data_IF_910340095825
#
_entry.id   IF_910340095825
#
_cell.length_a   1.000
_cell.length_b   1.000
_cell.length_c   1.000
_cell.angle_alpha   90.00
_cell.angle_beta   90.00
_cell.angle_gamma   90.00
#
_symmetry.space_group_name_H-M   'P 1'
#
loop_
_entity.id
_entity.type
_entity.pdbx_description
1 polymer ?
#
# COMPACT_ATOMS: atom_id res chain seq x y z
N UNK A 1 -17.47 63.00 -0.58
CA UNK A 1 -18.02 62.82 -1.62
C UNK A 1 -19.81 62.88 -2.77
N UNK A 2 -20.18 62.23 -1.07
CA UNK A 2 -21.81 61.77 -1.52
C UNK A 2 -22.77 62.89 -1.36
N UNK A 3 -22.51 63.46 -0.76
CA UNK A 3 -23.59 64.66 -0.46
C UNK A 3 -24.38 65.09 -1.39
N UNK A 4 -24.74 65.12 -2.55
CA UNK A 4 -25.08 65.59 -3.31
C UNK A 4 -25.96 64.77 -4.42
N UNK A 5 -26.26 63.43 -3.74
CA UNK A 5 -26.98 62.44 -4.61
C UNK A 5 -28.30 61.95 -3.70
N UNK A 6 -29.66 62.05 -5.08
CA UNK A 6 -31.04 61.47 -4.46
C UNK A 6 -30.94 60.39 -3.58
N UNK A 7 -31.63 60.65 -2.59
CA UNK A 7 -31.89 59.35 -1.86
C UNK A 7 -32.02 57.90 -2.74
N UNK A 8 -32.50 58.16 -3.65
CA UNK A 8 -32.66 56.51 -4.63
C UNK A 8 -31.18 56.46 -4.92
N UNK A 9 -30.50 57.36 -5.41
CA UNK A 9 -28.88 56.84 -6.17
C UNK A 9 -28.34 56.04 -5.14
N UNK A 10 -28.47 56.90 -3.81
CA UNK A 10 -27.34 56.12 -2.83
C UNK A 10 -28.16 54.95 -2.61
N UNK A 11 -29.30 54.41 -2.59
CA UNK A 11 -29.79 53.29 -1.96
C UNK A 11 -29.74 52.56 -3.00
N UNK A 12 -29.68 52.55 -4.47
CA UNK A 12 -29.07 51.73 -5.68
C UNK A 12 -27.58 51.68 -5.26
N UNK A 13 -26.62 52.56 -5.13
CA UNK A 13 -25.57 52.18 -4.99
C UNK A 13 -24.59 51.48 -3.85
N UNK A 14 -25.63 51.55 -2.66
CA UNK A 14 -25.11 50.67 -1.43
C UNK A 14 -25.92 49.11 -1.79
N UNK A 15 -27.02 49.59 -2.42
CA UNK A 15 -27.07 47.69 -3.20
C UNK A 15 -26.61 46.83 -3.57
N UNK A 16 -26.13 48.16 -4.74
CA UNK A 16 -25.31 46.82 -6.05
C UNK A 16 -23.94 46.85 -5.60
N UNK A 17 -23.53 47.85 -4.50
CA UNK A 17 -21.87 47.51 -3.89
C UNK A 17 -21.83 46.17 -3.58
N UNK A 18 -22.56 46.64 -2.00
CA UNK A 18 -23.41 44.91 -1.71
C UNK A 18 -23.50 43.89 -2.41
N UNK A 19 -24.43 44.12 -3.50
CA UNK A 19 -24.66 42.19 -4.47
C UNK A 19 -23.20 42.21 -4.57
N UNK A 20 -22.39 43.16 -5.34
CA UNK A 20 -21.24 43.08 -5.61
C UNK A 20 -20.07 42.39 -4.67
N UNK A 21 -20.02 42.32 -3.46
CA UNK A 21 -19.24 42.06 -2.34
C UNK A 21 -19.58 40.59 -2.32
N UNK A 22 -21.04 40.09 -2.31
CA UNK A 22 -21.20 39.13 -2.06
C UNK A 22 -20.93 37.98 -2.92
N UNK A 23 -21.49 38.67 -4.35
CA UNK A 23 -20.44 37.73 -5.73
C UNK A 23 -19.15 37.26 -5.44
N UNK A 24 -18.51 38.41 -5.11
CA UNK A 24 -17.04 38.66 -4.44
C UNK A 24 -16.42 37.67 -3.96
N UNK A 25 -16.90 37.57 -2.57
CA UNK A 25 -17.00 36.65 -1.30
C UNK A 25 -17.02 35.32 -1.96
N UNK A 26 -18.57 35.13 -2.28
CA UNK A 26 -18.94 33.85 -3.28
C UNK A 26 -18.02 33.07 -4.23
N UNK A 27 -17.82 33.63 -4.99
CA UNK A 27 -16.53 32.94 -6.10
C UNK A 27 -15.17 33.14 -5.30
N UNK A 28 -14.98 33.72 -4.63
CA UNK A 28 -13.31 33.82 -3.40
C UNK A 28 -13.56 31.99 -2.50
N UNK A 29 -15.19 32.17 -1.83
CA UNK A 29 -15.13 30.98 -1.32
C UNK A 29 -15.16 29.77 -2.44
N UNK A 30 -16.12 29.77 -3.62
CA UNK A 30 -16.23 28.27 -4.13
C UNK A 30 -14.36 28.03 -4.75
N UNK A 31 -13.24 28.73 -5.23
CA UNK A 31 -12.07 29.01 -5.66
C UNK A 31 -11.42 28.07 -4.76
N UNK A 32 -11.47 28.34 -3.43
CA UNK A 32 -10.60 28.27 -2.08
C UNK A 32 -11.31 26.80 -1.58
N UNK A 33 -12.51 26.84 -1.58
CA UNK A 33 -13.12 24.86 -1.34
C UNK A 33 -12.62 24.06 -2.20
N UNK A 34 -13.06 24.73 -3.94
CA UNK A 34 -12.35 23.88 -4.99
C UNK A 34 -10.73 23.47 -4.72
N UNK A 35 -10.14 24.35 -4.40
CA UNK A 35 -8.70 24.15 -4.31
C UNK A 35 -8.19 22.43 -3.03
N UNK A 36 -9.12 22.80 -1.75
CA UNK A 36 -9.02 22.51 -0.91
C UNK A 36 -9.44 21.21 -1.02
N UNK A 37 -10.64 21.13 -1.97
CA UNK A 37 -10.94 19.67 -2.40
C UNK A 37 -9.68 18.65 -3.39
N UNK A 38 -9.31 19.44 -4.14
CA UNK A 38 -7.87 18.91 -4.76
C UNK A 38 -6.92 18.57 -4.04
N UNK A 39 -6.70 19.03 -3.24
CA UNK A 39 -5.76 18.94 -2.14
C UNK A 39 -6.50 17.45 -0.89
N UNK A 40 -7.54 17.74 -1.08
CA UNK A 40 -7.87 16.41 0.08
C UNK A 40 -7.60 15.15 -1.19
N UNK A 41 -8.55 15.35 -2.35
CA UNK A 41 -8.05 14.43 -3.31
C UNK A 41 -6.53 13.55 -3.15
N UNK A 42 -5.73 14.56 -3.68
CA UNK A 42 -4.20 14.30 -3.90
C UNK A 42 -4.11 13.27 -2.12
N UNK A 43 -4.40 13.90 -1.21
CA UNK A 43 -3.58 12.97 0.04
C UNK A 43 -4.30 11.65 -0.10
N UNK A 44 -5.68 11.88 -0.65
CA UNK A 44 -6.89 10.50 -0.48
C UNK A 44 -6.05 9.46 -1.12
N UNK A 45 -5.63 9.35 -2.45
CA UNK A 45 -5.02 9.07 -3.24
C UNK A 45 -4.11 8.69 -3.52
N UNK A 46 -3.18 9.47 -2.92
CA UNK A 46 -1.62 9.44 -2.61
C UNK A 46 -0.81 8.72 -1.71
N UNK A 47 -1.74 9.23 -0.67
CA UNK A 47 -0.92 8.29 0.79
C UNK A 47 -2.12 7.41 1.34
N UNK A 48 -3.45 7.65 1.15
CA UNK A 48 -4.32 6.77 1.85
C UNK A 48 -4.36 5.22 1.29
N UNK A 49 -4.67 5.36 0.04
CA UNK A 49 -4.65 4.48 -1.01
C UNK A 49 -3.00 3.16 -1.08
N UNK A 50 -2.14 4.30 -1.08
CA UNK A 50 -0.55 3.56 -1.18
C UNK A 50 -0.13 3.31 0.48
N UNK A 51 -0.72 3.59 1.39
CA UNK A 51 -0.40 3.06 2.75
C UNK A 51 -1.42 1.72 2.91
N UNK A 52 -2.80 0.98 2.34
CA UNK A 52 -3.44 0.41 2.31
C UNK A 52 -3.01 -0.81 1.28
N UNK A 53 -2.21 -0.16 0.10
CA UNK A 53 -1.59 -1.24 -1.07
C UNK A 53 0.10 -1.66 0.24
N UNK A 54 0.58 -1.08 0.34
CA UNK A 54 1.75 -1.65 1.49
C UNK A 54 1.22 -2.78 2.69
N UNK A 55 0.15 -2.29 3.32
CA UNK A 55 0.04 -2.71 4.25
C UNK A 55 -1.00 -4.54 3.78
N UNK A 56 -1.35 -4.34 2.48
CA UNK A 56 -2.10 -5.88 2.05
C UNK A 56 -1.00 -6.36 1.84
N UNK A 57 0.57 -5.34 0.92
CA UNK A 57 1.73 -6.18 0.67
C UNK A 57 1.96 -7.02 2.10
N UNK A 58 2.34 -6.37 3.27
CA UNK A 58 2.81 -6.82 4.42
C UNK A 58 2.03 -8.58 5.01
N UNK A 59 1.06 -8.13 5.00
CA UNK A 59 -0.08 -9.08 4.96
C UNK A 59 0.17 -10.39 4.49
N UNK A 60 0.50 -10.17 2.82
CA UNK A 60 0.35 -11.62 2.06
C UNK A 60 1.93 -12.00 2.29
N UNK A 61 3.04 -11.15 2.09
CA UNK A 61 4.40 -11.41 2.76
C UNK A 61 3.87 -12.54 4.02
N UNK A 62 3.48 -12.07 4.88
CA UNK A 62 2.87 -13.04 6.43
C UNK A 62 2.25 -14.22 6.44
N UNK A 63 1.09 -13.73 4.89
CA UNK A 63 -0.07 -14.95 4.72
C UNK A 63 1.17 -16.12 4.05
N UNK A 64 2.20 -15.57 2.97
CA UNK A 64 3.32 -16.76 2.78
C UNK A 64 4.29 -17.00 3.45
N UNK A 65 4.40 -16.98 4.56
CA UNK A 65 5.15 -17.81 5.96
C UNK A 65 4.01 -18.72 6.37
N UNK A 66 3.23 -18.23 6.83
CA UNK A 66 2.33 -18.75 7.45
C UNK A 66 1.58 -19.83 6.83
N UNK A 67 1.36 -20.48 5.33
CA UNK A 67 1.21 -21.35 4.60
C UNK A 67 2.57 -22.21 4.24
N UNK A 68 3.59 -21.57 4.35
CA UNK A 68 5.03 -22.70 3.95
C UNK A 68 5.02 -23.30 5.56
N UNK A 69 5.43 -22.28 6.54
CA UNK A 69 4.84 -22.79 7.97
C UNK A 69 4.07 -23.96 8.22
N UNK A 70 3.14 -23.46 7.84
CA UNK A 70 2.03 -24.88 8.09
C UNK A 70 1.93 -26.10 7.19
N UNK A 71 2.44 -25.93 6.37
CA UNK A 71 2.95 -27.16 5.67
C UNK A 71 4.03 -28.04 5.85
N UNK A 72 4.74 -27.23 6.20
CA UNK A 72 5.76 -27.84 6.75
C UNK A 72 6.30 -28.37 8.45
N UNK A 73 5.11 -27.90 9.16
CA UNK A 73 5.21 -28.71 10.45
C UNK A 73 3.33 -29.61 10.36
N UNK A 74 2.90 -29.89 9.68
CA UNK A 74 2.10 -30.40 9.30
C UNK A 74 2.34 -31.73 8.91
N UNK A 75 3.20 -31.31 7.37
CA UNK A 75 4.29 -32.87 7.73
C UNK A 75 5.46 -33.85 8.42
N UNK A 76 5.98 -32.66 9.52
CA UNK A 76 6.87 -32.99 9.85
C UNK A 76 6.75 -33.47 11.56
N UNK A 77 5.36 -33.31 11.53
CA UNK A 77 4.55 -33.39 12.86
C UNK A 77 4.16 -34.63 13.32
N UNK A 78 3.94 -35.59 14.11
CA UNK A 78 3.45 -37.09 14.53
C UNK A 78 2.45 -37.90 13.86
N UNK A 79 1.43 -37.03 13.21
CA UNK A 79 0.29 -37.19 12.63
C UNK A 79 0.32 -36.36 11.26
N UNK A 80 1.09 -36.44 9.76
CA UNK A 80 1.34 -36.15 9.00
C UNK A 80 -0.36 -35.79 8.17
N UNK A 81 -0.68 -34.64 7.43
CA UNK A 81 -1.29 -34.56 6.87
C UNK A 81 -1.55 -34.91 5.52
N UNK A 82 -2.84 -35.12 4.49
CA UNK A 82 -2.66 -35.52 3.41
C UNK A 82 -1.23 -34.84 2.56
N UNK A 83 -0.99 -34.77 1.76
CA UNK A 83 -0.21 -34.65 0.68
C UNK A 83 -0.28 -33.82 -0.14
N UNK A 84 -1.81 -33.80 -0.45
CA UNK A 84 -2.46 -33.11 -1.16
C UNK A 84 -2.92 -31.92 -0.96
N UNK A 85 -2.85 -31.70 0.40
CA UNK A 85 -2.98 -30.61 1.17
C UNK A 85 -1.75 -29.66 0.96
N UNK A 86 -1.04 -29.91 0.94
CA UNK A 86 0.50 -29.00 0.86
C UNK A 86 0.66 -29.08 -0.61
N UNK A 87 0.15 -29.27 -1.90
CA UNK A 87 0.20 -29.15 -2.80
C UNK A 87 -0.68 -27.70 -3.45
N UNK A 88 -2.18 -27.84 -2.64
CA UNK A 88 -2.91 -26.68 -2.54
C UNK A 88 -2.62 -25.81 -2.09
N UNK A 89 -1.49 -25.78 -0.89
CA UNK A 89 -0.71 -24.43 -0.11
C UNK A 89 0.30 -24.15 -0.84
N UNK A 90 1.11 -24.61 -1.57
CA UNK A 90 1.67 -24.22 -2.71
C UNK A 90 1.23 -23.28 -3.86
N UNK A 91 0.09 -24.05 -4.51
CA UNK A 91 -0.26 -23.63 -4.92
C UNK A 91 -1.32 -22.11 -4.55
N UNK A 92 -1.52 -22.31 -3.38
CA UNK A 92 -2.01 -20.78 -2.48
C UNK A 92 -1.17 -19.64 -2.69
N UNK A 93 0.19 -19.96 -2.23
CA UNK A 93 1.41 -19.56 -2.01
C UNK A 93 1.76 -18.47 -3.36
N UNK A 94 1.65 -19.40 -4.15
CA UNK A 94 2.53 -19.20 -5.55
C UNK A 94 1.19 -17.82 -5.94
N UNK A 95 -0.28 -18.37 -6.03
CA UNK A 95 -1.32 -17.20 -6.08
C UNK A 95 -0.90 -15.81 -5.32
N UNK A 96 -0.51 -15.59 -4.06
CA UNK A 96 -0.51 -14.67 -3.49
C UNK A 96 1.06 -14.24 -3.65
N UNK A 97 1.99 -14.54 -3.74
CA UNK A 97 3.16 -14.02 -4.95
C UNK A 97 2.36 -13.19 -6.00
N UNK A 98 2.20 -13.55 -6.51
CA UNK A 98 0.87 -12.93 -7.92
C UNK A 98 0.26 -12.03 -7.76
N UNK A 99 -0.36 -12.17 -6.04
CA UNK A 99 -1.13 -10.91 -5.17
C UNK A 99 0.05 -9.82 -5.10
N UNK A 100 0.81 -9.57 -4.11
CA UNK A 100 1.97 -9.42 -4.09
C UNK A 100 2.13 -8.24 -5.21
N UNK A 101 3.09 -9.11 -6.17
CA UNK A 101 3.78 -8.46 -7.41
C UNK A 101 2.62 -7.58 -8.10
N UNK A 102 0.66 -7.94 -7.90
CA UNK A 102 0.17 -6.92 -8.55
C UNK A 102 0.13 -5.65 -7.96
N UNK A 103 0.02 -5.77 -6.91
CA UNK A 103 -0.23 -4.80 -5.66
C UNK A 103 0.80 -3.83 -5.67
N UNK A 104 2.27 -4.61 -6.13
CA UNK A 104 3.31 -3.68 -5.93
C UNK A 104 3.29 -2.64 -7.02
N UNK A 105 3.24 -3.25 -8.36
CA UNK A 105 2.61 -2.60 -10.11
C UNK A 105 1.95 -1.54 -9.23
N UNK A 106 1.08 -1.31 -8.79
CA UNK A 106 -0.43 -0.63 -8.58
C UNK A 106 0.30 0.98 -7.42
N UNK A 107 1.07 -0.07 -5.94
CA UNK A 107 1.43 0.75 -5.85
C UNK A 107 2.80 1.83 -6.26
N UNK A 108 3.62 1.61 -7.06
CA UNK A 108 5.03 2.06 -7.72
C UNK A 108 4.15 2.91 -9.33
N UNK A 109 3.01 2.92 -9.23
CA UNK A 109 2.34 3.79 -10.34
C UNK A 109 1.87 4.77 -9.84
N UNK A 110 1.71 4.80 -8.40
CA UNK A 110 1.16 6.47 -7.64
C UNK A 110 2.22 7.44 -8.15
N UNK A 111 2.12 8.49 -7.68
CA UNK A 111 2.93 9.52 -7.57
C UNK A 111 3.80 9.49 -6.34
N UNK A 112 4.79 9.27 -6.28
CA UNK A 112 5.95 9.52 -5.77
C UNK A 112 6.51 10.51 -4.98
N UNK A 113 7.42 10.85 -4.00
CA UNK A 113 8.52 11.40 -3.90
C UNK A 113 9.70 11.19 -3.84
N UNK A 114 10.82 11.99 -4.24
CA UNK A 114 12.10 11.24 -4.59
C UNK A 114 12.82 10.18 -3.21
N UNK A 115 12.52 10.88 -1.74
CA UNK A 115 12.85 9.93 -0.78
C UNK A 115 11.93 8.75 -0.81
N UNK A 116 10.73 8.66 -0.94
CA UNK A 116 9.54 7.72 -1.23
C UNK A 116 10.08 6.52 -2.17
N UNK A 117 10.57 7.16 -3.64
CA UNK A 117 11.15 6.16 -4.44
C UNK A 117 12.37 5.42 -3.95
N UNK A 118 13.16 5.72 -3.02
CA UNK A 118 14.20 5.47 -2.54
C UNK A 118 14.16 3.94 -1.45
N UNK A 119 12.80 4.63 -0.47
CA UNK A 119 12.60 3.51 0.47
C UNK A 119 11.85 2.76 -0.58
N UNK A 120 11.05 2.70 -1.45
CA UNK A 120 9.81 1.77 -2.57
C UNK A 120 11.35 0.50 -2.97
N UNK A 121 12.34 1.35 -3.42
CA UNK A 121 13.60 0.69 -4.16
C UNK A 121 14.24 -0.79 -3.15
N UNK A 122 14.38 0.08 -2.14
CA UNK A 122 15.22 -0.74 -1.06
C UNK A 122 14.08 -2.04 -0.70
N UNK A 123 12.81 -1.11 -0.37
CA UNK A 123 11.66 -2.17 -0.33
C UNK A 123 11.73 -3.40 -1.09
N UNK A 124 11.50 -3.33 -2.09
CA UNK A 124 11.38 -3.74 -3.86
C UNK A 124 13.07 -5.06 -3.81
N UNK A 125 13.90 -4.59 -3.37
CA UNK A 125 15.33 -4.97 -3.64
C UNK A 125 15.30 -6.05 -2.79
N UNK A 126 14.80 -5.96 -0.82
CA UNK A 126 14.65 -6.84 -0.17
C UNK A 126 13.49 -8.02 -0.38
N UNK A 127 12.44 -7.43 -0.83
CA UNK A 127 11.12 -8.22 -1.14
C UNK A 127 12.04 -9.07 -2.00
N UNK A 128 12.45 -9.18 -3.27
CA UNK A 128 12.86 -10.02 -4.16
C UNK A 128 13.87 -10.95 -4.00
N UNK A 129 14.91 -10.18 -3.16
CA UNK A 129 16.01 -11.41 -2.22
C UNK A 129 14.95 -12.45 -1.46
N UNK A 130 14.26 -11.77 -0.28
CA UNK A 130 13.80 -12.87 0.39
C UNK A 130 12.90 -13.89 -0.71
N UNK A 131 12.58 -13.73 -2.05
CA UNK A 131 11.40 -14.54 -2.80
C UNK A 131 12.56 -15.40 -3.78
N UNK A 132 13.74 -14.61 -3.97
CA UNK A 132 14.69 -15.81 -4.47
C UNK A 132 15.39 -16.62 -3.60
N UNK A 133 16.19 -16.36 -2.01
CA UNK A 133 16.79 -16.57 -1.01
C UNK A 133 15.88 -17.81 -0.34
N UNK A 134 14.61 -17.52 -0.37
CA UNK A 134 13.93 -17.96 0.66
C UNK A 134 12.42 -18.87 0.56
N UNK A 135 11.49 -17.89 -0.43
CA UNK A 135 10.09 -18.61 -0.16
C UNK A 135 10.38 -19.71 -1.50
N UNK A 136 10.68 -18.76 -2.83
CA UNK A 136 10.64 -20.01 -3.70
C UNK A 136 11.45 -21.19 -4.00
N UNK A 137 12.91 -21.12 -3.53
CA UNK A 137 13.07 -22.57 -2.86
C UNK A 137 12.28 -23.37 -1.97
N UNK A 138 11.92 -22.76 -0.88
CA UNK A 138 11.00 -23.54 0.34
C UNK A 138 9.33 -23.90 -0.34
N UNK A 139 9.02 -23.13 -1.48
CA UNK A 139 7.81 -24.14 -2.11
C UNK A 139 8.36 -24.80 -3.36
N UNK A 140 9.09 -24.65 -3.95
CA UNK A 140 10.10 -26.11 -4.72
C UNK A 140 10.48 -27.04 -3.93
N UNK A 141 10.64 -27.10 -2.93
CA UNK A 141 11.06 -28.18 -1.87
C UNK A 141 9.64 -28.42 -1.51
N UNK A 142 9.05 -28.06 -1.02
CA UNK A 142 7.12 -28.48 -0.93
C UNK A 142 6.70 -29.15 -1.71
N UNK A 143 6.74 -28.54 -2.93
CA UNK A 143 6.28 -28.81 -4.29
C UNK A 143 6.41 -30.03 -5.10
N UNK A 144 8.37 -30.46 -4.20
CA UNK A 144 8.76 -31.55 -4.72
C UNK A 144 8.73 -32.84 -3.39
N UNK A 145 7.90 -32.70 -2.57
CA UNK A 145 7.79 -33.20 -0.76
C UNK A 145 8.99 -33.72 -0.15
N UNK A 146 9.75 -32.52 -0.63
CA UNK A 146 10.86 -32.26 0.81
C UNK A 146 10.71 -31.73 1.56
N UNK A 147 9.81 -31.70 2.45
CA UNK A 147 9.73 -31.28 3.48
C UNK A 147 10.80 -30.87 4.37
N UNK A 148 11.40 -31.98 4.67
CA UNK A 148 13.10 -31.46 5.26
C UNK A 148 14.03 -30.42 4.82
N UNK A 149 13.83 -30.68 3.56
CA UNK A 149 14.79 -29.43 2.76
C UNK A 149 14.01 -28.04 3.13
N UNK A 150 12.82 -27.91 2.80
CA UNK A 150 11.56 -26.89 3.09
C UNK A 150 11.86 -26.44 4.87
N UNK A 151 12.23 -27.36 5.38
CA UNK A 151 12.30 -26.68 7.22
C UNK A 151 13.65 -26.23 7.30
N UNK A 152 14.68 -26.77 6.33
CA UNK A 152 15.75 -25.98 6.56
C UNK A 152 16.05 -24.81 6.20
N UNK A 153 15.47 -24.53 4.93
CA UNK A 153 15.21 -22.59 4.48
C UNK A 153 14.50 -22.33 4.79
N UNK A 154 13.18 -22.20 5.77
CA UNK A 154 12.21 -21.77 6.57
C UNK A 154 12.93 -21.21 7.58
N UNK A 155 14.00 -22.30 8.39
CA UNK A 155 14.64 -21.93 9.41
C UNK A 155 15.71 -21.46 9.64
N UNK A 156 16.37 -21.10 8.34
CA UNK A 156 17.65 -20.46 7.89
C UNK A 156 17.32 -19.13 6.91
N UNK A 157 17.34 -18.89 5.70
CA UNK A 157 17.20 -18.14 4.74
C UNK A 157 16.14 -17.31 5.37
N UNK A 158 14.64 -18.04 4.96
CA UNK A 158 13.51 -17.17 5.47
C UNK A 158 13.94 -16.44 6.48
N UNK A 159 14.09 -17.12 7.82
CA UNK A 159 14.01 -16.01 9.07
C UNK A 159 15.13 -15.40 8.99
N UNK A 160 16.34 -15.33 8.35
CA UNK A 160 16.90 -14.13 8.04
C UNK A 160 16.97 -13.12 7.51
N UNK A 161 16.55 -13.19 6.15
CA UNK A 161 15.85 -12.45 5.55
C UNK A 161 14.54 -11.73 5.97
N UNK A 162 13.64 -12.20 6.08
CA UNK A 162 12.55 -11.50 6.74
C UNK A 162 12.54 -10.05 7.34
N UNK A 163 13.35 -10.39 8.54
CA UNK A 163 13.28 -8.64 9.24
C UNK A 163 13.69 -7.87 8.55
N UNK A 164 14.40 -7.88 7.38
CA UNK A 164 15.11 -6.44 6.41
C UNK A 164 13.86 -6.52 5.27
N UNK A 165 12.76 -7.33 5.21
CA UNK A 165 12.17 -6.99 4.05
C UNK A 165 10.85 -6.14 5.10
N UNK A 166 10.69 -6.58 6.66
CA UNK A 166 10.03 -6.00 7.55
C UNK A 166 10.27 -4.68 7.44
N UNK A 167 11.33 -4.00 8.33
CA UNK A 167 12.11 -3.26 8.54
C UNK A 167 11.75 -1.85 7.14
N UNK A 168 12.05 -2.63 5.84
CA UNK A 168 12.05 -1.78 4.53
C UNK A 168 10.37 -1.46 4.52
N UNK A 169 9.36 -2.47 5.05
CA UNK A 169 7.79 -1.99 4.82
C UNK A 169 7.45 -1.03 5.41
N UNK A 170 8.40 -0.94 6.77
CA UNK A 170 7.97 -0.08 8.19
C UNK A 170 8.26 1.61 7.68
N UNK A 171 9.49 1.33 6.83
CA UNK A 171 9.80 2.68 6.34
C UNK A 171 8.96 3.12 6.01
N UNK A 172 8.19 2.68 4.88
CA UNK A 172 8.06 3.01 3.68
C UNK A 172 6.71 3.43 3.92
N UNK A 173 5.27 2.90 5.85
CA UNK A 173 4.40 3.40 5.97
C UNK A 173 4.60 4.54 7.02
N UNK A 174 5.64 4.83 8.07
CA UNK A 174 6.12 5.78 8.49
C UNK A 174 5.90 6.78 7.70
#
# INVERSE_FOLDING_TARGET
>A
MLENLSIKSRLIFVIGFLSVLLLGIGVMGLTSLSSTNSAFKSVYEDRLVAVGQLERISALINKNQIIVGEAVVGQLSAFPEDVAMVDKQVIEARAVIEEINTTWKAYMATRMTTEETKLAEAFNANRIAYGQSGLNPALAALSGHDFQQASEILQGEMKTAYPKVRESAEALIA
#
